data_IF_810187506321
#
_entry.id   IF_810187506321
#
_cell.length_a   1.000
_cell.length_b   1.000
_cell.length_c   1.000
_cell.angle_alpha   90.00
_cell.angle_beta   90.00
_cell.angle_gamma   90.00
#
_symmetry.space_group_name_H-M   'P 1'
#
loop_
_entity.id
_entity.type
_entity.pdbx_description
1 polymer ?
#
# COMPACT_ATOMS: atom_id res chain seq x y z
N UNK A 1 3.52 4.93 15.78
CA UNK A 1 3.59 3.87 14.58
C UNK A 1 3.13 4.51 13.29
N UNK A 2 3.91 4.51 12.35
CA UNK A 2 3.30 4.89 11.01
C UNK A 2 3.26 3.55 9.65
N UNK A 3 2.60 3.60 8.78
CA UNK A 3 2.42 2.57 7.88
C UNK A 3 3.80 2.63 6.95
N UNK A 4 4.67 3.61 7.01
CA UNK A 4 6.45 3.66 6.41
C UNK A 4 7.11 2.74 7.52
N UNK A 5 6.92 2.63 8.64
CA UNK A 5 8.07 1.85 9.81
C UNK A 5 7.29 0.65 10.03
N UNK A 6 6.38 0.74 10.00
CA UNK A 6 5.85 -0.87 10.80
C UNK A 6 4.63 -1.68 9.45
N UNK A 7 4.33 -2.40 9.30
CA UNK A 7 3.54 -3.60 8.15
C UNK A 7 2.11 -3.73 9.31
N UNK A 8 1.09 -3.02 8.62
CA UNK A 8 -0.30 -3.30 9.21
C UNK A 8 -0.99 -4.21 8.18
N UNK A 9 -1.82 -5.08 9.16
CA UNK A 9 -2.50 -6.03 8.49
C UNK A 9 -3.72 -6.08 9.20
N UNK A 10 -5.02 -6.52 8.41
CA UNK A 10 -6.53 -6.59 8.73
C UNK A 10 -6.16 -7.80 9.38
N UNK A 11 -7.05 -7.31 10.91
CA UNK A 11 -6.93 -8.55 11.23
C UNK A 11 -8.31 -9.78 11.34
N UNK A 12 -9.18 -9.19 10.74
CA UNK A 12 -10.16 -9.89 10.16
C UNK A 12 -10.01 -10.63 8.52
N UNK A 13 -9.18 -10.25 8.19
CA UNK A 13 -8.48 -11.12 6.42
C UNK A 13 -7.17 -11.80 6.83
N UNK A 14 -6.55 -11.66 7.97
CA UNK A 14 -4.96 -12.51 8.30
C UNK A 14 -5.95 -13.99 8.65
N UNK A 15 -4.99 -14.69 8.24
CA UNK A 15 -4.45 -15.69 7.96
C UNK A 15 -3.01 -16.53 7.74
N UNK A 16 -3.08 -17.76 9.01
CA UNK A 16 -1.67 -17.92 9.10
C UNK A 16 -1.34 -18.48 7.83
N UNK A 17 0.02 -18.49 7.00
CA UNK A 17 0.70 -18.99 6.06
C UNK A 17 -0.07 -18.14 4.69
N UNK A 18 -0.36 -17.33 4.86
CA UNK A 18 -1.34 -16.30 3.60
C UNK A 18 -0.79 -15.08 3.64
N UNK A 19 0.18 -13.96 2.43
CA UNK A 19 0.68 -13.09 2.83
C UNK A 19 -0.63 -11.79 2.69
N UNK A 20 -1.09 -11.65 3.84
CA UNK A 20 -2.13 -10.45 3.80
C UNK A 20 -1.99 -9.45 2.50
N UNK A 21 -3.66 -9.00 2.45
CA UNK A 21 -3.23 -7.41 1.80
C UNK A 21 -3.02 -6.67 2.69
N UNK A 22 -1.85 -5.74 2.60
CA UNK A 22 -0.64 -4.69 3.02
C UNK A 22 -1.96 -3.96 2.70
N UNK A 23 -2.16 -2.94 3.80
CA UNK A 23 -2.26 -1.78 4.28
C UNK A 23 -1.62 -0.62 3.46
N UNK A 24 -0.35 -0.94 3.07
CA UNK A 24 0.37 -0.09 2.93
C UNK A 24 0.72 0.22 1.12
N UNK A 25 1.81 0.63 0.97
CA UNK A 25 2.64 0.85 -0.71
C UNK A 25 1.77 -0.33 -1.31
N UNK A 26 1.06 -0.86 -0.99
CA UNK A 26 0.77 -2.31 -2.24
C UNK A 26 0.54 -2.05 -3.14
N UNK A 27 -1.00 -1.07 -2.96
CA UNK A 27 -1.78 -0.53 -4.20
C UNK A 27 -0.49 0.37 -5.68
N UNK A 28 0.44 1.03 -5.34
CA UNK A 28 1.59 1.47 -5.42
C UNK A 28 2.70 0.47 -6.60
N UNK A 29 2.61 -0.54 -5.84
CA UNK A 29 3.66 -1.95 -5.62
C UNK A 29 2.81 -2.28 -7.02
N UNK A 30 1.79 -2.95 -7.06
CA UNK A 30 0.64 -3.36 -7.96
C UNK A 30 0.52 -2.46 -9.47
N UNK A 31 0.56 -1.61 -9.00
CA UNK A 31 0.34 -0.76 -10.68
C UNK A 31 1.59 -0.46 -11.25
N UNK A 32 3.09 -0.27 -10.46
CA UNK A 32 4.28 -0.47 -10.89
C UNK A 32 4.62 -1.85 -11.72
N UNK A 33 3.98 -2.53 -10.96
CA UNK A 33 4.09 -4.30 -11.46
C UNK A 33 3.31 -4.36 -12.77
N UNK A 34 2.21 -3.30 -13.46
CA UNK A 34 1.95 -3.43 -14.72
C UNK A 34 2.27 -2.52 -16.09
N UNK A 35 3.45 -2.03 -15.49
CA UNK A 35 4.18 -1.66 -16.34
C UNK A 35 5.51 -1.98 -16.73
N UNK A 36 6.14 -1.86 -17.99
CA UNK A 36 7.52 -2.15 -18.15
C UNK A 36 8.28 -1.68 -17.89
N UNK A 37 8.61 -1.03 -16.80
CA UNK A 37 9.87 -0.61 -15.82
C UNK A 37 10.07 -1.31 -15.27
N UNK A 38 11.69 -1.29 -15.66
CA UNK A 38 12.78 -2.57 -14.85
C UNK A 38 13.30 -1.95 -13.40
N UNK A 39 12.27 -1.69 -12.82
CA UNK A 39 12.82 -0.72 -11.37
C UNK A 39 13.84 0.27 -11.25
N UNK A 40 14.06 0.96 -12.51
CA UNK A 40 15.43 1.83 -13.00
C UNK A 40 15.30 2.99 -12.56
N UNK A 41 15.66 4.02 -12.36
CA UNK A 41 15.58 5.22 -12.17
C UNK A 41 16.07 6.15 -13.53
N UNK A 42 15.25 6.94 -14.19
CA UNK A 42 13.91 7.53 -12.74
C UNK A 42 12.69 6.57 -13.29
N UNK A 43 12.01 6.77 -11.86
CA UNK A 43 10.81 6.17 -11.97
C UNK A 43 9.60 6.96 -12.28
N UNK A 44 8.74 5.96 -13.19
CA UNK A 44 7.20 6.55 -13.57
C UNK A 44 6.51 7.20 -12.82
N UNK A 45 6.02 8.42 -13.43
CA UNK A 45 4.74 9.05 -13.25
C UNK A 45 3.64 8.23 -12.61
N UNK A 46 3.35 8.29 -11.04
CA UNK A 46 1.74 7.31 -10.96
C UNK A 46 0.78 8.16 -11.03
N UNK A 47 -0.34 8.06 -11.37
CA UNK A 47 -1.65 8.31 -11.81
C UNK A 47 -2.47 8.98 -10.79
N UNK A 48 -2.99 9.85 -10.87
CA UNK A 48 -3.91 10.79 -9.97
C UNK A 48 -4.53 9.18 -9.00
N UNK A 49 -5.30 8.70 -9.95
CA UNK A 49 -6.33 7.74 -9.29
C UNK A 49 -5.02 6.24 -8.54
N UNK A 50 -4.11 6.51 -8.92
CA UNK A 50 -3.12 5.21 -7.71
C UNK A 50 -2.83 5.78 -6.52
N UNK A 51 -2.32 7.25 -6.77
CA UNK A 51 -2.06 8.07 -5.49
C UNK A 51 -3.43 8.19 -4.70
N UNK A 52 -4.57 8.90 -5.24
CA UNK A 52 -5.76 8.93 -4.05
C UNK A 52 -5.88 8.10 -3.27
N UNK A 53 -6.42 6.36 -4.43
CA UNK A 53 -6.54 5.49 -3.65
C UNK A 53 -5.48 5.10 -2.94
N UNK A 54 -4.06 5.58 -2.50
CA UNK A 54 -3.33 4.96 -1.43
C UNK A 54 -3.24 5.67 -0.33
N UNK A 55 -3.37 7.29 -0.31
CA UNK A 55 -3.75 8.32 0.46
C UNK A 55 -4.91 7.94 0.88
N UNK A 56 -5.82 7.44 0.36
CA UNK A 56 -7.20 6.96 1.17
C UNK A 56 -7.29 5.88 2.22
N UNK A 57 -6.57 4.85 1.48
CA UNK A 57 -5.71 3.41 2.67
C UNK A 57 -5.10 4.08 3.97
N UNK A 58 -4.13 5.06 3.29
CA UNK A 58 -3.30 5.51 4.53
C UNK A 58 -3.69 6.16 5.86
N UNK A 59 -5.06 7.17 4.94
CA UNK A 59 -5.82 7.77 5.77
C UNK A 59 -7.24 6.34 6.94
N UNK A 60 -7.69 5.51 5.99
CA UNK A 60 -8.37 4.37 6.68
C UNK A 60 -7.76 3.95 8.19
N UNK A 61 -6.13 3.36 7.88
CA UNK A 61 -5.56 3.13 8.86
C UNK A 61 -5.13 3.94 9.95
N UNK A 62 -4.73 5.42 9.43
CA UNK A 62 -4.72 6.11 10.76
C UNK A 62 -5.98 6.41 11.49
N UNK A 63 -6.98 6.25 11.05
CA UNK A 63 -8.55 6.58 11.93
C UNK A 63 -8.61 5.08 12.55
N UNK A 64 -8.30 4.11 12.26
CA UNK A 64 -8.07 2.72 13.19
C UNK A 64 -7.18 2.62 14.30
N UNK A 65 -5.99 3.55 13.72
CA UNK A 65 -5.14 3.53 15.53
C UNK A 65 -5.29 4.55 16.24
N UNK A 66 -6.07 5.56 16.00
CA UNK A 66 -6.02 6.90 16.54
C UNK A 66 -7.29 6.56 17.53
N UNK A 67 -8.56 5.92 17.44
CA UNK A 67 -9.70 5.35 18.52
C UNK A 67 -9.43 4.03 19.14
#
# INVERSE_FOLDING_TARGET
LTPDSSRFWDAKEYKVGTSPASFDKQIVRDYLETLDWDKTNPGPTLPSEVAEKTAAKYREVQALLTE
#
